data_IF_396898280578
#
_entry.id   IF_396898280578
#
_cell.length_a   1.000
_cell.length_b   1.000
_cell.length_c   1.000
_cell.angle_alpha   90.00
_cell.angle_beta   90.00
_cell.angle_gamma   90.00
#
_symmetry.space_group_name_H-M   'P 1'
#
loop_
_entity.id
_entity.type
_entity.pdbx_description
1 polymer ?
#
# COMPACT_ATOMS: atom_id res chain seq x y z
N UNK A 1 -11.39 -4.76 6.13
CA UNK A 1 -10.57 -4.85 4.76
C UNK A 1 -9.74 -3.50 5.39
N UNK A 2 -8.32 -3.61 5.19
CA UNK A 2 -7.11 -2.74 5.19
C UNK A 2 -6.98 -2.37 3.65
N UNK A 3 -7.09 -1.11 3.69
CA UNK A 3 -6.25 -0.77 1.89
C UNK A 3 -5.48 0.29 2.04
N UNK A 4 -4.04 0.39 1.42
CA UNK A 4 -3.34 0.95 1.30
C UNK A 4 -3.53 1.64 0.03
N UNK A 5 -3.44 2.75 0.25
CA UNK A 5 -3.10 4.23 -1.11
C UNK A 5 -2.03 4.53 -1.60
N UNK A 6 -1.21 4.07 -2.59
CA UNK A 6 -0.06 3.97 -3.17
C UNK A 6 0.38 4.46 -4.73
N UNK A 7 1.16 5.65 -4.73
CA UNK A 7 1.14 6.21 -6.16
C UNK A 7 1.76 5.01 -6.92
N UNK A 8 1.59 5.67 -8.28
CA UNK A 8 2.43 4.33 -9.22
C UNK A 8 3.74 4.68 -9.61
N UNK A 9 4.55 3.52 -9.56
CA UNK A 9 5.80 3.51 -9.49
C UNK A 9 6.79 4.63 -10.21
N UNK A 10 5.87 4.78 -11.34
CA UNK A 10 6.41 6.10 -12.10
C UNK A 10 6.66 7.24 -11.99
N UNK A 11 5.72 8.01 -10.62
CA UNK A 11 5.31 8.76 -10.40
C UNK A 11 6.21 9.71 -9.75
N UNK A 12 7.32 10.53 -10.11
CA UNK A 12 7.86 11.02 -9.22
C UNK A 12 7.73 12.02 -7.79
N UNK A 13 6.55 12.54 -7.54
CA UNK A 13 6.13 13.13 -6.92
C UNK A 13 5.46 12.76 -5.54
N UNK A 14 6.15 11.43 -5.33
CA UNK A 14 5.45 10.63 -4.37
C UNK A 14 6.35 11.10 -2.89
N UNK A 15 5.63 11.08 -1.97
CA UNK A 15 5.74 11.51 -0.89
C UNK A 15 6.75 10.72 -0.21
N UNK A 16 6.52 9.15 -0.18
CA UNK A 16 6.97 8.07 0.10
C UNK A 16 7.92 7.24 -1.03
N UNK A 17 9.48 6.81 -1.10
CA UNK A 17 9.77 5.91 -1.55
C UNK A 17 9.38 4.47 -1.90
N UNK A 18 8.30 4.08 -2.69
CA UNK A 18 7.65 2.80 -2.28
C UNK A 18 8.49 1.60 -3.00
N UNK A 19 9.09 0.49 -3.13
CA UNK A 19 10.10 -0.48 -3.43
C UNK A 19 8.91 -1.60 -4.19
N UNK A 20 8.91 -1.02 -5.49
CA UNK A 20 7.48 -2.14 -6.11
C UNK A 20 8.59 -3.41 -6.89
N UNK A 21 7.74 -4.32 -6.68
CA UNK A 21 8.32 -5.89 -7.46
C UNK A 21 7.70 -5.62 -9.17
N UNK A 22 6.93 -5.28 -9.57
CA UNK A 22 6.53 -4.73 -11.03
C UNK A 22 4.77 -3.78 -10.61
N UNK A 23 4.41 -3.49 -12.04
CA UNK A 23 3.59 -2.66 -11.92
C UNK A 23 2.34 -2.26 -10.41
N UNK A 24 2.08 -3.71 -10.04
CA UNK A 24 1.02 -4.05 -9.92
C UNK A 24 1.17 -4.17 -8.30
N UNK A 25 2.46 -5.08 -8.09
CA UNK A 25 3.11 -5.59 -6.39
C UNK A 25 4.00 -4.39 -6.10
N UNK A 26 3.34 -4.04 -4.62
CA UNK A 26 4.30 -3.37 -3.58
C UNK A 26 4.98 -4.17 -2.88
N UNK A 27 6.33 -4.26 -2.41
CA UNK A 27 7.45 -4.85 -1.71
C UNK A 27 7.64 -4.09 -0.46
N UNK A 28 7.82 -2.57 -0.86
CA UNK A 28 8.08 -2.32 1.07
C UNK A 28 7.26 -0.53 0.64
N UNK A 29 6.52 -0.31 1.97
CA UNK A 29 6.31 0.55 1.89
C UNK A 29 7.49 1.65 3.13
N UNK A 30 7.92 3.16 3.25
CA UNK A 30 7.85 3.55 3.85
C UNK A 30 7.05 4.51 4.46
N UNK A 31 6.35 4.25 6.01
CA UNK A 31 4.86 5.44 6.14
C UNK A 31 5.10 5.76 7.57
N UNK A 32 3.85 6.05 7.91
CA UNK A 32 3.81 7.01 9.04
C UNK A 32 3.83 5.84 10.14
N UNK A 33 3.81 6.06 11.54
CA UNK A 33 3.86 5.74 12.50
C UNK A 33 1.85 5.00 12.37
N UNK A 34 1.11 5.95 12.11
CA UNK A 34 -0.27 5.78 11.87
C UNK A 34 -0.69 4.10 11.14
N UNK A 35 -0.12 4.34 9.97
CA UNK A 35 -0.09 3.12 8.88
C UNK A 35 0.40 1.99 9.73
N UNK A 36 1.55 2.09 9.75
CA UNK A 36 2.55 0.72 10.52
C UNK A 36 1.33 -0.04 12.11
N UNK A 37 1.12 0.82 12.34
CA UNK A 37 0.06 0.10 13.48
C UNK A 37 -1.03 -0.22 12.65
N UNK A 38 -1.86 0.03 11.72
CA UNK A 38 -2.81 -0.50 11.00
C UNK A 38 -2.33 -2.05 10.39
N UNK A 39 -1.09 -1.94 9.77
CA UNK A 39 -0.11 -3.07 9.15
C UNK A 39 0.38 -4.23 10.61
N UNK A 40 0.53 -3.54 11.51
CA UNK A 40 0.75 -4.51 12.81
C UNK A 40 -0.76 -5.15 13.13
N UNK A 41 -1.50 -4.72 13.54
CA UNK A 41 -2.74 -5.24 13.42
C UNK A 41 -3.29 -6.09 12.25
N UNK A 42 -3.20 -6.29 10.89
CA UNK A 42 -3.37 -6.60 10.59
C UNK A 42 -2.74 -7.97 9.99
N UNK A 43 -1.19 -7.88 10.25
CA UNK A 43 -0.05 -8.90 10.51
C UNK A 43 -0.53 -10.09 11.76
N UNK A 44 -1.45 -9.34 13.35
CA UNK A 44 -1.33 -10.07 13.75
C UNK A 44 -2.85 -11.04 13.67
N UNK A 45 -3.61 -10.41 13.42
CA UNK A 45 -5.19 -10.85 12.80
C UNK A 45 -5.01 -12.26 11.40
N UNK A 46 -3.50 -11.82 10.45
CA UNK A 46 -3.71 -12.38 9.52
C UNK A 46 -4.53 -12.11 8.22
N UNK A 47 -5.41 -11.01 8.64
CA UNK A 47 -5.56 -9.97 7.52
C UNK A 47 -5.07 -9.53 6.55
N UNK A 48 -5.54 -9.74 4.64
CA UNK A 48 -4.59 -9.27 4.03
C UNK A 48 -5.02 -7.60 3.93
N UNK A 49 -4.10 -7.59 3.51
CA UNK A 49 -3.88 -6.01 2.48
C UNK A 49 -4.72 -5.65 1.16
N UNK A 50 -5.33 -4.60 0.84
CA UNK A 50 -5.12 -4.35 -0.61
C UNK A 50 -4.24 -2.68 -1.17
N UNK A 51 -3.75 -2.64 -2.12
CA UNK A 51 -3.03 -2.05 -2.95
C UNK A 51 -4.11 -0.76 -3.87
N UNK A 52 -4.28 0.21 -3.30
CA UNK A 52 -5.14 0.80 -4.20
C UNK A 52 -4.17 2.14 -4.92
N UNK A 53 -3.70 1.68 -6.33
CA UNK A 53 -2.62 2.16 -6.83
C UNK A 53 -3.51 3.79 -7.81
N UNK A 54 -2.99 4.93 -7.33
CA UNK A 54 -3.50 6.13 -7.89
C UNK A 54 -3.40 5.55 -9.58
N UNK A 55 -3.82 6.71 -10.15
CA UNK A 55 -4.17 6.86 -11.71
C UNK A 55 -2.50 7.63 -11.48
N UNK A 56 -1.49 7.38 -13.19
CA UNK A 56 -0.80 8.11 -13.91
C UNK A 56 -0.45 7.96 -14.68
N UNK A 57 -0.20 9.48 -15.86
CA UNK A 57 -0.30 9.35 -16.91
C UNK A 57 -1.73 8.54 -17.86
N UNK A 58 -1.58 7.48 -18.33
CA UNK A 58 -2.52 7.05 -19.19
C UNK A 58 -3.00 5.64 -18.36
N UNK A 59 -2.43 5.38 -16.98
CA UNK A 59 -2.34 4.19 -16.18
C UNK A 59 -3.82 4.58 -15.24
N UNK A 60 -4.98 4.38 -15.33
CA UNK A 60 -6.26 4.31 -14.47
C UNK A 60 -5.77 3.74 -12.92
N UNK A 61 -6.89 4.66 -12.04
CA UNK A 61 -6.87 4.11 -10.77
C UNK A 61 -7.33 2.77 -10.54
N UNK A 62 -6.46 1.84 -9.71
CA UNK A 62 -6.59 0.52 -9.33
C UNK A 62 -6.38 -0.37 -8.03
N UNK A 63 -7.18 -1.31 -7.90
CA UNK A 63 -6.89 -2.40 -6.79
C UNK A 63 -6.21 -3.13 -7.20
N UNK A 64 -4.79 -3.02 -7.60
CA UNK A 64 -3.81 -3.76 -8.10
C UNK A 64 -3.33 -4.83 -7.39
N UNK A 65 -3.20 -5.04 -6.44
CA UNK A 65 -3.44 -6.46 -5.81
C UNK A 65 -3.33 -6.32 -4.13
N UNK A 66 -3.41 -7.41 -3.83
CA UNK A 66 -3.77 -7.80 -2.43
C UNK A 66 -2.35 -8.84 -1.81
N UNK A 67 -1.81 -8.49 -0.36
CA UNK A 67 -0.96 -9.02 0.11
C UNK A 67 -1.21 -8.94 1.52
N UNK A 68 -0.12 -9.66 2.18
CA UNK A 68 -0.20 -10.57 3.53
C UNK A 68 1.43 -9.15 4.25
N UNK A 69 1.25 -9.05 5.43
CA UNK A 69 2.25 -8.33 6.64
C UNK A 69 2.95 -9.35 6.78
N UNK A 70 4.05 -9.17 6.16
CA UNK A 70 5.27 -9.76 6.47
C UNK A 70 6.36 -9.30 7.70
N UNK A 71 6.09 -8.21 7.33
CA UNK A 71 6.92 -7.34 9.15
C UNK A 71 6.58 -5.98 9.04
N UNK A 72 6.85 -5.57 10.28
CA UNK A 72 6.61 -3.91 10.38
C UNK A 72 7.79 -3.39 11.20
N UNK A 73 8.55 -2.78 10.89
CA UNK A 73 10.15 -2.34 11.31
C UNK A 73 9.93 -0.95 11.77
N UNK A 74 9.96 -0.07 12.74
CA UNK A 74 10.32 1.29 13.53
C UNK A 74 11.46 1.66 12.28
N UNK A 75 11.70 2.50 11.53
CA UNK A 75 12.99 3.35 11.25
C UNK A 75 13.10 4.64 12.50
N UNK A 76 12.36 5.08 12.83
CA UNK A 76 12.37 6.03 13.94
C UNK A 76 11.33 6.33 14.32
N UNK A 77 11.20 7.35 15.58
CA UNK A 77 9.99 7.72 16.18
C UNK A 77 8.51 8.07 15.28
N UNK A 78 8.78 8.61 13.96
CA UNK A 78 7.74 8.65 13.33
C UNK A 78 7.18 7.90 12.08
N UNK A 79 8.45 6.96 11.11
CA UNK A 79 8.40 6.38 10.44
C UNK A 79 8.57 4.97 10.51
N UNK A 80 8.02 4.29 9.46
CA UNK A 80 7.46 3.05 9.55
C UNK A 80 8.59 2.29 8.69
N UNK A 81 8.88 0.86 7.99
CA UNK A 81 8.89 0.29 7.45
C UNK A 81 7.79 -0.86 7.26
N UNK A 82 7.44 -1.23 6.29
CA UNK A 82 6.20 -2.49 5.87
C UNK A 82 6.63 -2.93 5.26
N UNK A 83 6.86 -4.38 5.07
CA UNK A 83 7.29 -5.53 4.04
C UNK A 83 6.02 -6.40 3.97
N UNK A 84 5.88 -6.86 2.56
CA UNK A 84 5.07 -7.31 2.18
C UNK A 84 5.22 -8.83 1.57
N UNK A 85 4.30 -9.38 1.91
CA UNK A 85 4.70 -11.42 1.04
C UNK A 85 3.22 -11.84 0.63
N UNK A 86 3.31 -13.12 -0.07
CA UNK A 86 2.04 -14.02 -0.27
C UNK A 86 1.53 -12.67 -1.39
N UNK A 87 1.90 -12.20 -2.13
CA UNK A 87 1.14 -11.33 -3.07
C UNK A 87 -0.24 -11.88 -4.09
N UNK A 88 -1.34 -11.60 -4.38
CA UNK A 88 -2.22 -11.94 -5.38
C UNK A 88 -2.66 -11.01 -6.38
N UNK A 89 -2.42 -11.12 -7.67
CA UNK A 89 -2.67 -9.89 -8.63
C UNK A 89 -3.46 -9.92 -8.89
N UNK A 90 -4.77 -8.65 -9.12
CA UNK A 90 -6.03 -8.20 -8.67
C UNK A 90 -6.98 -7.60 -10.14
N UNK A 91 -5.80 -6.48 -10.29
CA UNK A 91 -6.31 -5.07 -11.35
C UNK A 91 -8.04 -5.40 -11.65
N UNK A 92 -8.31 -4.88 -10.57
CA UNK A 92 -9.79 -4.57 -10.25
C UNK A 92 -10.16 -2.70 -10.10
N UNK A 93 -10.76 -2.08 -11.58
CA UNK A 93 -11.21 -0.83 -11.63
C UNK A 93 -11.39 -0.42 -10.69
N UNK A 94 -10.95 1.05 -9.97
CA UNK A 94 -11.64 1.49 -9.12
C UNK A 94 -11.90 2.91 -9.54
N UNK A 95 -13.06 3.18 -8.81
CA UNK A 95 -13.51 4.24 -9.47
C UNK A 95 -13.25 5.91 -8.51
N UNK A 96 -12.95 5.54 -7.33
CA UNK A 96 -12.80 6.77 -6.36
C UNK A 96 -11.46 5.72 -5.69
N UNK A 97 -10.50 6.90 -5.59
CA UNK A 97 -9.99 7.00 -4.23
C UNK A 97 -10.32 8.01 -3.43
N UNK A 98 -10.35 7.77 -2.15
CA UNK A 98 -10.84 8.98 -0.96
C UNK A 98 -9.90 9.93 -1.25
N UNK A 99 -10.35 11.23 -2.21
CA UNK A 99 -9.07 12.27 -1.69
C UNK A 99 -8.11 12.39 -0.68
N UNK A 100 -6.80 12.66 -0.80
CA UNK A 100 -5.81 13.26 0.06
C UNK A 100 -5.63 12.08 1.21
N UNK A 101 -5.99 10.47 0.85
CA UNK A 101 -5.65 10.01 1.38
C UNK A 101 -4.69 8.80 1.75
N UNK A 102 -4.04 8.14 2.68
CA UNK A 102 -3.30 7.35 2.20
C UNK A 102 -3.51 6.07 2.64
N UNK A 103 -4.20 5.97 3.14
CA UNK A 103 -5.35 4.32 3.72
C UNK A 103 -6.66 4.87 3.52
N UNK A 104 -7.68 3.63 4.06
CA UNK A 104 -9.27 3.45 4.28
C UNK A 104 -9.55 1.86 4.53
N UNK A 105 -10.54 1.69 5.34
CA UNK A 105 -11.30 0.25 5.50
C UNK A 105 -12.56 0.57 5.05
N UNK A 106 -12.70 -0.53 4.31
CA UNK A 106 -14.22 -0.98 4.17
C UNK A 106 -14.35 -2.11 4.67
#
# INVERSE_FOLDING_TARGET
MLYLVVHHHQDRSQPWINKWIDDDRVKTITTTREIGRHCEKAAQSGERIRFHRCGYGTSGPLICAEARVASVEAVDKTMYLVHFDEHIVLQVASQAIPQGTSWYRL
#
